data_IF_590558539727
#
_entry.id   IF_590558539727
#
_cell.length_a   1.000
_cell.length_b   1.000
_cell.length_c   1.000
_cell.angle_alpha   90.00
_cell.angle_beta   90.00
_cell.angle_gamma   90.00
#
_symmetry.space_group_name_H-M   'P 1'
#
loop_
_entity.id
_entity.type
_entity.pdbx_description
1 polymer ?
#
# COMPACT_ATOMS: atom_id res chain seq x y z
N UNK A 1 30.76 -20.67 -9.93
CA UNK A 1 30.22 -21.08 -8.99
C UNK A 1 29.26 -19.87 -9.26
N UNK A 2 27.44 -19.83 -9.82
CA UNK A 2 26.79 -18.98 -10.12
C UNK A 2 26.01 -18.97 -8.84
N UNK A 3 25.99 -17.23 -8.56
CA UNK A 3 25.08 -16.66 -7.11
C UNK A 3 23.88 -17.41 -7.48
N UNK A 4 23.58 -18.28 -6.59
CA UNK A 4 22.05 -18.60 -6.30
C UNK A 4 20.96 -17.32 -5.71
N UNK A 5 20.70 -16.70 -6.97
CA UNK A 5 19.89 -15.34 -6.99
C UNK A 5 18.30 -15.77 -5.55
N UNK A 6 18.62 -15.18 -4.56
CA UNK A 6 17.24 -15.66 -3.75
C UNK A 6 16.33 -15.59 -3.92
N UNK A 7 15.18 -16.11 -4.33
CA UNK A 7 13.75 -15.57 -4.97
C UNK A 7 13.48 -14.85 -4.23
N UNK A 8 13.37 -13.47 -4.82
CA UNK A 8 12.40 -12.73 -3.75
C UNK A 8 10.98 -13.09 -3.63
N UNK A 9 10.42 -13.58 -2.52
CA UNK A 9 9.20 -14.19 -2.31
C UNK A 9 8.52 -12.90 -3.48
N UNK A 10 7.97 -13.76 -4.22
CA UNK A 10 6.20 -13.45 -5.29
C UNK A 10 5.29 -12.61 -4.65
N UNK A 11 5.22 -12.87 -3.16
CA UNK A 11 3.85 -12.10 -2.46
C UNK A 11 4.79 -10.79 -2.09
N UNK A 12 5.94 -10.05 -1.61
CA UNK A 12 6.42 -8.79 -1.82
C UNK A 12 6.64 -8.41 -2.75
N UNK A 13 7.02 -8.95 -4.24
CA UNK A 13 6.78 -8.11 -5.49
C UNK A 13 5.49 -8.09 -5.66
N UNK A 14 4.61 -8.45 -5.24
CA UNK A 14 2.85 -8.02 -5.75
C UNK A 14 2.83 -7.00 -4.57
N UNK A 15 2.89 -7.32 -3.43
CA UNK A 15 2.71 -6.27 -2.47
C UNK A 15 3.24 -4.94 -2.93
N UNK A 16 4.36 -4.75 -2.99
CA UNK A 16 4.92 -3.98 -3.75
C UNK A 16 4.47 -2.95 -5.11
N UNK A 17 4.21 -3.70 -6.20
CA UNK A 17 3.68 -3.66 -7.35
C UNK A 17 2.47 -3.03 -6.97
N UNK A 18 1.45 -3.42 -6.27
CA UNK A 18 -0.09 -2.82 -5.80
C UNK A 18 0.21 -1.34 -5.54
N UNK A 19 1.26 -1.73 -4.44
CA UNK A 19 1.79 -0.19 -3.62
C UNK A 19 2.22 0.95 -4.63
N UNK A 20 2.81 0.72 -5.79
CA UNK A 20 2.58 1.23 -6.92
C UNK A 20 1.90 2.05 -7.72
N UNK A 21 0.46 1.13 -7.35
CA UNK A 21 -0.59 1.86 -8.09
C UNK A 21 -1.58 2.71 -7.05
N UNK A 22 -0.74 2.87 -6.17
CA UNK A 22 -1.82 3.55 -4.61
C UNK A 22 -1.28 5.25 -5.25
N UNK A 23 -2.40 6.24 -5.18
CA UNK A 23 -1.87 7.51 -4.95
C UNK A 23 -0.42 7.41 -3.73
N UNK A 24 0.69 8.56 -4.01
CA UNK A 24 1.70 8.71 -2.80
C UNK A 24 1.75 10.08 -2.86
N UNK A 25 1.62 10.23 -1.83
CA UNK A 25 2.00 12.20 -1.16
C UNK A 25 3.34 11.75 -0.44
N UNK A 26 4.27 12.91 -0.65
CA UNK A 26 5.54 13.29 -0.01
C UNK A 26 5.41 14.69 0.85
N UNK A 27 5.55 14.34 2.09
CA UNK A 27 5.44 15.60 2.80
C UNK A 27 6.19 15.82 4.44
N UNK A 28 6.89 16.85 4.12
CA UNK A 28 8.10 17.03 4.94
C UNK A 28 7.06 16.97 6.65
N UNK A 29 8.11 16.01 7.61
CA UNK A 29 7.82 15.98 8.93
C UNK A 29 7.75 17.35 9.68
N UNK A 30 8.43 18.33 9.44
CA UNK A 30 8.67 19.52 10.39
C UNK A 30 9.13 19.01 11.41
N UNK A 31 7.80 19.94 12.52
CA UNK A 31 8.45 19.89 14.32
C UNK A 31 7.67 18.37 14.66
N UNK A 32 6.74 18.14 13.72
CA UNK A 32 5.88 17.15 14.50
C UNK A 32 6.42 15.71 14.24
N UNK A 33 5.92 14.56 15.00
CA UNK A 33 6.21 13.09 15.08
C UNK A 33 5.72 12.78 13.45
N UNK A 34 6.41 12.14 12.76
CA UNK A 34 5.85 11.65 11.56
C UNK A 34 4.65 10.66 11.28
N UNK A 35 4.10 9.90 12.08
CA UNK A 35 2.92 9.67 12.56
C UNK A 35 1.71 10.70 12.45
N UNK A 36 2.45 11.59 13.39
CA UNK A 36 1.22 12.97 13.54
C UNK A 36 1.17 13.80 12.19
N UNK A 37 2.51 14.35 11.77
CA UNK A 37 1.88 14.88 10.38
C UNK A 37 1.54 14.22 9.05
N UNK A 38 1.68 12.78 8.99
CA UNK A 38 0.97 12.22 8.31
C UNK A 38 -0.25 12.10 8.80
N UNK A 39 -0.81 12.30 9.88
CA UNK A 39 -2.50 12.14 10.07
C UNK A 39 -3.03 13.62 9.52
N UNK A 40 -2.66 15.08 9.93
CA UNK A 40 -2.45 16.16 10.09
C UNK A 40 -2.73 16.45 8.62
N UNK A 41 -1.92 15.85 7.35
CA UNK A 41 -1.52 15.77 6.18
C UNK A 41 -3.31 15.32 5.33
N UNK A 42 -3.71 13.86 5.79
CA UNK A 42 -4.56 13.33 5.58
C UNK A 42 -6.10 14.26 5.96
N UNK A 43 -6.16 14.75 7.11
CA UNK A 43 -7.67 15.60 7.63
C UNK A 43 -7.50 16.86 6.54
N UNK A 44 -6.60 17.69 6.24
CA UNK A 44 -6.14 18.64 5.96
C UNK A 44 -6.54 18.83 4.41
N UNK A 45 -5.81 17.62 3.68
CA UNK A 45 -5.78 17.60 2.12
C UNK A 45 -7.17 16.77 1.98
N UNK A 46 -7.69 15.89 3.25
CA UNK A 46 -9.14 14.95 2.79
C UNK A 46 -8.81 14.09 1.93
N UNK A 47 -7.81 13.28 2.43
CA UNK A 47 -7.29 12.38 1.33
C UNK A 47 -8.27 10.75 1.80
N UNK A 48 -8.68 9.85 0.89
CA UNK A 48 -9.30 8.95 0.77
C UNK A 48 -8.21 7.71 0.77
N UNK A 49 -9.04 6.59 1.74
CA UNK A 49 -7.92 5.38 1.71
C UNK A 49 -8.08 4.99 -0.11
N UNK A 50 -7.12 4.16 -0.80
CA UNK A 50 -6.11 3.74 0.00
C UNK A 50 -4.95 4.69 -0.73
N UNK A 51 -4.34 5.51 0.17
CA UNK A 51 -2.95 6.19 -0.47
C UNK A 51 -1.93 5.84 0.58
N UNK A 52 -0.43 6.77 0.18
CA UNK A 52 0.12 5.95 0.72
C UNK A 52 1.71 7.34 0.78
N UNK A 53 1.71 7.62 2.26
CA UNK A 53 2.62 9.36 2.50
C UNK A 53 4.14 8.81 2.99
N UNK A 54 4.57 9.54 1.89
CA UNK A 54 6.30 9.34 2.37
C UNK A 54 6.40 10.93 3.06
N UNK A 55 6.98 10.53 4.60
CA UNK A 55 7.09 11.51 5.22
C UNK A 55 8.60 11.57 5.21
N UNK A 56 9.26 12.87 5.02
CA UNK A 56 10.62 12.86 5.12
C UNK A 56 10.67 13.87 5.80
N UNK A 57 11.70 12.77 7.10
CA UNK A 57 11.90 13.04 8.60
C UNK A 57 13.16 14.08 8.10
N UNK A 58 14.00 13.70 7.50
CA UNK A 58 15.44 14.61 7.08
C UNK A 58 15.66 14.29 5.63
N UNK A 59 16.77 14.79 5.71
CA UNK A 59 17.07 14.03 3.58
C UNK A 59 17.43 13.16 3.40
N UNK A 60 18.07 12.40 4.76
CA UNK A 60 18.47 10.72 4.17
C UNK A 60 17.47 8.86 4.70
N UNK A 61 16.03 10.13 5.47
CA UNK A 61 15.32 9.44 6.09
C UNK A 61 13.61 9.71 5.74
N UNK A 62 13.09 8.92 5.22
CA UNK A 62 11.87 8.96 4.75
C UNK A 62 11.09 8.01 5.23
N UNK A 63 9.80 7.67 6.47
CA UNK A 63 8.92 7.71 6.89
C UNK A 63 8.11 6.72 5.97
N UNK A 64 7.25 5.98 5.33
CA UNK A 64 6.68 5.39 4.46
C UNK A 64 5.42 5.17 5.01
N UNK A 65 4.14 5.32 5.25
CA UNK A 65 2.88 4.80 5.69
C UNK A 65 2.37 5.15 4.82
N UNK A 66 0.88 3.83 5.31
CA UNK A 66 0.01 3.55 4.35
C UNK A 66 -1.46 4.08 4.85
N UNK A 67 -2.34 4.72 4.54
CA UNK A 67 -3.66 5.08 4.59
C UNK A 67 -4.48 4.28 4.13
N UNK A 68 -5.13 2.86 4.99
CA UNK A 68 -6.00 2.70 4.68
C UNK A 68 -7.72 2.99 5.46
N UNK A 69 -8.59 2.24 4.91
CA UNK A 69 -9.45 2.24 5.64
C UNK A 69 -9.69 2.39 6.96
N UNK A 70 -9.48 1.52 7.90
CA UNK A 70 -9.46 1.30 9.00
C UNK A 70 -7.82 2.14 9.43
N UNK A 71 -7.16 2.60 9.36
CA UNK A 71 -6.36 3.78 9.57
C UNK A 71 -5.08 3.40 9.00
N UNK A 72 -3.50 4.32 9.96
CA UNK A 72 -2.39 4.60 9.14
C UNK A 72 -1.53 3.46 9.87
N UNK A 73 -0.65 2.55 8.24
CA UNK A 73 -0.41 1.46 8.62
C UNK A 73 1.06 1.86 8.15
N UNK A 74 2.27 1.22 8.51
CA UNK A 74 4.00 1.21 7.79
C UNK A 74 3.55 0.86 6.89
N UNK A 75 4.03 1.16 5.27
CA UNK A 75 4.05 0.85 4.03
C UNK A 75 4.89 -0.69 4.10
N UNK A 76 5.92 -0.65 4.67
CA UNK A 76 6.34 -2.13 5.54
C UNK A 76 5.69 -3.07 5.57
N UNK A 77 4.94 -3.15 6.17
CA UNK A 77 4.22 -3.78 7.06
C UNK A 77 3.26 -4.20 6.23
N UNK A 78 2.43 -3.01 5.09
CA UNK A 78 1.48 -3.85 3.98
C UNK A 78 2.19 -3.84 2.79
N UNK A 79 3.45 -4.19 2.71
CA UNK A 79 4.05 -4.93 1.10
C UNK A 79 4.32 -6.60 2.12
N UNK A 80 4.31 -6.73 3.38
CA UNK A 80 5.03 -7.94 3.78
C UNK A 80 3.42 -8.93 4.27
N UNK A 81 2.13 -7.75 4.22
CA UNK A 81 0.60 -8.43 4.62
C UNK A 81 -0.12 -7.64 4.09
N UNK A 82 -0.11 -7.45 2.51
CA UNK A 82 -1.13 -6.49 1.29
C UNK A 82 -2.37 -7.65 1.48
N UNK A 83 -2.20 -8.54 1.55
CA UNK A 83 -3.41 -10.08 1.58
C UNK A 83 -4.35 -9.68 2.54
N UNK A 84 -4.00 -8.99 2.96
CA UNK A 84 -4.99 -8.47 4.66
C UNK A 84 -5.62 -7.18 4.59
N UNK A 85 -5.56 -6.41 3.12
CA UNK A 85 -5.96 -5.58 2.87
C UNK A 85 -7.20 -5.33 1.81
N UNK A 86 -8.45 -5.94 1.66
CA UNK A 86 -8.81 -6.08 0.56
C UNK A 86 -9.61 -4.87 -0.50
N UNK A 87 -9.05 -3.96 0.37
CA UNK A 87 -8.67 -2.79 -1.04
C UNK A 87 -7.57 -2.34 -1.86
N UNK A 88 -6.49 -3.67 -1.76
CA UNK A 88 -5.60 -3.79 -2.31
C UNK A 88 -5.52 -4.72 -3.37
N UNK A 89 -6.40 -5.57 -3.13
CA UNK A 89 -6.34 -6.52 -3.79
C UNK A 89 -7.01 -6.03 -5.29
N UNK A 90 -6.03 -5.42 -5.89
CA UNK A 90 -6.24 -5.52 -7.52
C UNK A 90 -6.96 -6.69 -8.01
N UNK A 91 -7.91 -6.11 -9.03
CA UNK A 91 -8.78 -7.29 -9.74
C UNK A 91 -8.09 -7.64 -10.97
N UNK A 92 -6.67 -8.24 -10.80
CA UNK A 92 -6.35 -9.11 -11.91
C UNK A 92 -6.89 -11.02 -11.41
N UNK A 93 -7.39 -11.11 -10.40
CA UNK A 93 -8.17 -12.15 -10.32
C UNK A 93 -9.69 -12.52 -10.38
N UNK A 94 -10.06 -11.19 -10.57
CA UNK A 94 -11.23 -11.36 -10.57
C UNK A 94 -11.85 -11.28 -12.53
N UNK A 95 -10.89 -12.03 -12.89
CA UNK A 95 -11.43 -12.50 -14.39
C UNK A 95 -11.42 -14.20 -13.99
N UNK A 96 -12.58 -14.67 -12.85
CA UNK A 96 -13.20 -15.94 -12.51
C UNK A 96 -14.03 -15.58 -13.54
N UNK A 97 -14.27 -16.13 -14.63
CA UNK A 97 -15.30 -15.95 -15.26
C UNK A 97 -16.91 -16.89 -14.53
N UNK A 98 -17.61 -15.80 -14.13
CA UNK A 98 -19.03 -16.10 -13.20
C UNK A 98 -19.62 -16.47 -14.15
N UNK A 99 -19.96 -18.21 -13.60
CA UNK A 99 -20.12 -19.31 -14.25
C UNK A 99 -21.83 -18.52 -14.57
N UNK A 100 -21.85 -18.51 -16.27
CA UNK A 100 -23.04 -18.34 -16.65
C UNK A 100 -23.91 -19.77 -16.79
N UNK A 101 -23.91 -20.49 -15.66
CA UNK A 101 -24.74 -21.90 -15.37
C UNK A 101 -26.43 -20.95 -15.48
N UNK A 102 -26.92 -20.76 -16.52
CA UNK A 102 -28.30 -20.17 -16.59
C UNK A 102 -28.81 -21.60 -16.54
N UNK A 103 -29.09 -21.90 -15.61
CA UNK A 103 -30.18 -23.00 -15.40
C UNK A 103 -31.75 -22.50 -16.01
N UNK A 104 -32.61 -23.85 -16.17
CA UNK A 104 -34.22 -23.72 -16.44
C UNK A 104 -34.53 -23.62 -17.76
N UNK A 105 -35.28 -24.71 -18.27
CA UNK A 105 -36.44 -25.07 -18.58
C UNK A 105 -36.58 -26.24 -19.68
#
# INVERSE_FOLDING_TARGET
>A
MARRRKRKSRRRQEGRRILENVPQYSIECGEDKPVTAARKFIHSEGIHPPALLLVKRNEHTTDRYFWAEKGLFGAQYVEENHFLFPSLKTNDDELEPIGASTSSH
#
